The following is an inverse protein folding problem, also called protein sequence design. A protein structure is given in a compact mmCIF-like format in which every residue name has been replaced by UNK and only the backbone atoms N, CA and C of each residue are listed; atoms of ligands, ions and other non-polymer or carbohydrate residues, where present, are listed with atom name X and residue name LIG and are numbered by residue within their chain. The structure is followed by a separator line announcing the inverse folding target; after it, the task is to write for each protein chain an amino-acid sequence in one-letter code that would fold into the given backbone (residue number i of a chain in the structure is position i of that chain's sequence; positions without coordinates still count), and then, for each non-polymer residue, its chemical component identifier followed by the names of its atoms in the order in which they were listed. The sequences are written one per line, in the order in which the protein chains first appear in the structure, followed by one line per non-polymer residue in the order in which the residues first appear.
data_IF_707157818687
#
_entry.id   IF_707157818687
#
_cell.length_a   1.000
_cell.length_b   1.000
_cell.length_c   1.000
_cell.angle_alpha   90.00
_cell.angle_beta   90.00
_cell.angle_gamma   90.00
#
_symmetry.space_group_name_H-M   'P 1'
#
loop_
_entity.id
_entity.type
_entity.pdbx_description
1 polymer ?
#
# COMPACT_ATOMS: atom_id res chain seq x y z
N UNK A 1 40.25 -23.25 -22.61
CA UNK A 1 38.90 -23.16 -22.40
C UNK A 1 38.89 -22.02 -21.53
N UNK A 2 38.58 -21.07 -21.96
CA UNK A 2 38.18 -19.41 -20.99
C UNK A 2 36.78 -19.83 -20.23
N UNK A 3 36.14 -20.17 -19.48
CA UNK A 3 34.89 -20.21 -19.00
C UNK A 3 34.74 -18.73 -18.20
N UNK A 4 33.83 -18.19 -19.13
CA UNK A 4 33.09 -17.02 -18.57
C UNK A 4 31.93 -17.57 -17.26
N UNK A 5 32.34 -16.92 -16.05
CA UNK A 5 31.54 -17.03 -14.99
C UNK A 5 30.51 -16.08 -15.16
N UNK A 6 29.33 -16.24 -15.79
CA UNK A 6 28.08 -14.99 -15.38
C UNK A 6 27.66 -14.96 -13.94
N UNK A 7 28.93 -13.70 -13.54
CA UNK A 7 28.51 -13.10 -12.16
C UNK A 7 26.77 -13.21 -12.26
N UNK A 8 25.87 -13.77 -11.64
CA UNK A 8 24.35 -13.60 -11.17
C UNK A 8 23.75 -12.01 -11.15
N UNK A 9 22.88 -11.26 -11.89
CA UNK A 9 22.48 -10.16 -11.37
C UNK A 9 21.70 -10.43 -9.81
N UNK A 10 22.34 -9.67 -9.86
CA UNK A 10 21.77 -9.04 -7.93
C UNK A 10 20.44 -9.50 -7.71
N UNK A 11 20.33 -10.90 -7.36
CA UNK A 11 18.77 -11.00 -7.18
C UNK A 11 18.04 -10.42 -5.68
N UNK A 12 17.87 -9.15 -6.61
CA UNK A 12 16.93 -7.81 -5.66
C UNK A 12 16.00 -8.71 -4.92
N UNK A 13 16.75 -8.63 -3.85
CA UNK A 13 15.09 -9.44 -2.81
C UNK A 13 14.04 -8.38 -2.81
N UNK A 14 13.28 -8.36 -3.63
CA UNK A 14 12.31 -7.79 -3.41
C UNK A 14 11.73 -7.99 -2.10
N UNK A 15 11.03 -6.83 -1.48
CA UNK A 15 10.42 -7.02 -0.11
C UNK A 15 9.02 -7.04 -0.58
N UNK A 16 8.25 -8.38 0.34
CA UNK A 16 7.19 -8.87 -0.20
C UNK A 16 6.33 -7.98 -0.42
N UNK A 17 5.23 -8.11 -1.21
CA UNK A 17 4.04 -6.80 -1.23
C UNK A 17 3.60 -6.52 -0.31
N UNK A 18 3.31 -5.13 0.27
CA UNK A 18 2.71 -4.78 0.67
C UNK A 18 1.20 -5.41 0.64
N UNK A 19 0.70 -5.57 0.25
CA UNK A 19 -0.76 -6.19 -0.45
C UNK A 19 -0.42 -7.96 -0.22
N UNK A 20 1.13 -8.64 0.04
CA UNK A 20 0.55 -10.36 0.70
C UNK A 20 -0.37 -10.30 1.89
N UNK A 21 -1.18 -11.43 1.49
CA UNK A 21 -1.65 -11.87 2.30
C UNK A 21 -2.90 -10.60 3.86
N UNK A 22 -3.16 -10.10 2.57
CA UNK A 22 -4.34 -8.46 3.31
C UNK A 22 -5.65 -8.74 2.76
N UNK A 23 -6.35 -8.46 3.87
CA UNK A 23 -7.64 -8.19 3.45
C UNK A 23 -8.25 -6.84 4.16
N UNK A 24 -9.52 -6.90 3.49
CA UNK A 24 -9.98 -5.69 4.02
C UNK A 24 -10.99 -5.89 5.53
N UNK A 25 -10.96 -4.82 6.29
CA UNK A 25 -12.31 -4.92 6.97
C UNK A 25 -13.00 -4.81 6.51
N UNK A 26 -14.40 -5.26 7.53
CA UNK A 26 -15.58 -4.95 7.07
C UNK A 26 -16.28 -3.57 6.72
N UNK A 27 -15.34 -2.85 7.63
CA UNK A 27 -15.45 -1.32 7.80
C UNK A 27 -15.17 -0.67 6.57
N UNK A 28 -13.82 -1.12 6.14
CA UNK A 28 -13.09 -0.34 4.74
C UNK A 28 -14.25 -1.23 3.93
N UNK A 29 -14.91 -2.34 3.64
CA UNK A 29 -15.37 -2.81 2.59
C UNK A 29 -16.98 -1.74 2.49
N UNK A 30 -17.18 -1.45 3.95
CA UNK A 30 -18.38 -0.37 3.65
C UNK A 30 -17.91 0.83 3.07
N UNK A 31 -16.83 1.48 3.79
CA UNK A 31 -16.48 2.58 3.18
C UNK A 31 -16.27 2.94 1.22
N UNK A 32 -15.78 1.81 1.00
CA UNK A 32 -15.49 2.03 -0.42
C UNK A 32 -16.66 1.78 -1.56
N UNK A 33 -17.72 1.73 -0.93
CA UNK A 33 -19.27 2.03 -1.57
C UNK A 33 -19.75 3.44 -1.09
N UNK A 34 -19.35 4.02 -0.22
CA UNK A 34 -19.71 5.53 -0.44
C UNK A 34 -19.68 6.37 -1.14
N UNK A 35 -18.62 5.97 -2.74
CA UNK A 35 -18.73 7.11 -3.58
C UNK A 35 -17.62 8.40 -3.20
N UNK A 36 -17.24 8.14 -2.09
CA UNK A 36 -16.10 9.44 -1.36
C UNK A 36 -14.72 8.86 -1.95
N UNK A 37 -13.75 9.41 -0.84
CA UNK A 37 -12.21 9.03 -1.18
C UNK A 37 -12.07 7.90 -0.35
N UNK A 38 -12.92 7.00 -0.16
CA UNK A 38 -12.22 5.49 0.21
C UNK A 38 -13.09 5.13 -1.17
N UNK A 39 -13.06 5.68 -2.37
CA UNK A 39 -13.70 4.33 -3.65
C UNK A 39 -12.71 4.92 -4.58
N UNK A 40 -11.55 4.94 -4.19
CA UNK A 40 -10.83 4.39 -5.42
C UNK A 40 -10.57 3.44 -6.29
N UNK A 41 -10.15 3.21 -6.91
CA UNK A 41 -10.16 1.75 -7.90
C UNK A 41 -8.93 0.91 -6.84
N UNK A 42 -9.31 -0.26 -7.52
CA UNK A 42 -8.32 -1.56 -6.50
C UNK A 42 -7.23 -1.60 -7.55
N UNK A 43 -6.90 -0.94 -8.76
CA UNK A 43 -5.87 -0.63 -9.78
C UNK A 43 -4.62 0.60 -9.69
N UNK A 44 -5.02 0.72 -8.36
CA UNK A 44 -4.18 1.69 -7.67
C UNK A 44 -3.10 0.63 -6.86
N UNK A 45 -3.52 -0.60 -6.84
CA UNK A 45 -2.82 -1.24 -5.95
C UNK A 45 -1.17 -1.74 -6.86
N UNK A 46 -1.49 -1.81 -7.71
CA UNK A 46 -0.36 -2.17 -8.68
C UNK A 46 0.47 -1.45 -8.56
N UNK A 47 0.41 0.31 -8.44
CA UNK A 47 1.41 1.47 -8.32
C UNK A 47 1.76 0.93 -6.92
N UNK A 48 2.20 0.37 -6.21
CA UNK A 48 2.52 -0.07 -4.85
C UNK A 48 4.03 0.51 -4.49
N UNK A 49 4.99 0.10 -5.75
CA UNK A 49 6.25 0.03 -5.89
C UNK A 49 6.54 1.49 -6.41
N UNK A 50 5.78 2.52 -6.51
CA UNK A 50 5.87 3.94 -6.42
C UNK A 50 5.86 4.46 -5.32
N UNK A 51 4.92 3.59 -4.22
CA UNK A 51 4.78 4.41 -2.60
C UNK A 51 5.76 4.38 -1.53
N UNK A 52 5.61 5.14 -0.74
CA UNK A 52 6.78 4.91 0.55
C UNK A 52 5.66 3.83 1.58
N UNK A 53 6.16 2.81 2.32
CA UNK A 53 5.82 2.17 3.38
C UNK A 53 6.66 3.15 4.14
N UNK A 54 5.98 3.31 5.35
CA UNK A 54 6.35 3.42 6.89
C UNK A 54 6.15 3.16 7.72
N UNK A 55 6.35 3.15 9.44
CA UNK A 55 5.82 2.41 10.02
C UNK A 55 5.00 3.76 11.19
N UNK A 56 3.96 3.23 11.76
CA UNK A 56 3.38 4.98 12.25
C UNK A 56 2.80 4.25 14.02
N UNK A 57 2.91 4.75 14.91
CA UNK A 57 2.02 4.31 16.17
C UNK A 57 0.56 5.22 16.48
N UNK A 58 -0.44 4.03 16.51
CA UNK A 58 -1.59 5.08 16.53
C UNK A 58 -1.94 5.19 17.96
N UNK A 59 -3.02 6.15 18.07
CA UNK A 59 -3.41 6.74 19.29
C UNK A 59 -3.76 5.64 20.43
N UNK A 60 -3.66 4.50 19.85
CA UNK A 60 -4.02 3.07 20.63
C UNK A 60 -2.56 2.59 21.03
N UNK A 61 -1.51 3.11 20.81
CA UNK A 61 -0.23 2.28 21.08
C UNK A 61 0.14 1.49 20.18
N UNK A 62 -0.53 0.80 18.82
CA UNK A 62 -0.24 -0.44 18.10
C UNK A 62 0.09 0.47 16.95
N UNK A 63 1.74 -0.15 16.84
CA UNK A 63 2.29 -0.09 15.58
C UNK A 63 1.48 -0.19 14.17
N UNK A 64 1.63 0.54 13.56
CA UNK A 64 0.75 -0.24 11.80
C UNK A 64 1.93 -0.29 10.85
N UNK A 65 1.98 -0.28 9.66
CA UNK A 65 2.48 -0.44 8.40
C UNK A 65 1.21 0.61 7.76
N UNK A 66 1.94 1.87 6.95
CA UNK A 66 1.35 2.42 6.18
C UNK A 66 2.08 2.50 5.20
N UNK A 67 1.40 2.57 3.59
CA UNK A 67 1.54 2.49 2.00
C UNK A 67 0.93 3.46 1.87
N UNK A 68 1.71 5.01 1.29
CA UNK A 68 1.14 6.26 0.77
C UNK A 68 2.10 6.21 -0.59
N UNK A 69 0.85 6.28 -1.36
CA UNK A 69 0.87 5.97 -3.08
C UNK A 69 0.70 7.69 -3.42
N UNK A 70 1.62 8.33 -4.12
CA UNK A 70 1.27 9.52 -4.66
C UNK A 70 0.30 9.07 -5.90
N UNK A 71 -0.51 10.28 -6.47
CA UNK A 71 -1.17 10.46 -7.42
C UNK A 71 -2.59 11.28 -7.27
N UNK A 72 -3.46 11.13 -8.19
CA UNK A 72 -4.46 12.25 -8.66
C UNK A 72 -5.96 11.14 -8.33
N UNK A 73 -6.60 11.98 -7.60
CA UNK A 73 -7.99 11.15 -7.89
C UNK A 73 -9.09 11.94 -7.74
N UNK A 74 -10.36 11.81 -8.56
CA UNK A 74 -11.28 13.19 -8.85
C UNK A 74 -10.88 14.45 -9.17
N UNK A 75 -9.71 14.70 -10.28
CA UNK A 75 -9.47 15.93 -10.21
C UNK A 75 -8.45 16.60 -9.30
N UNK A 76 -8.15 16.11 -8.24
CA UNK A 76 -7.16 16.54 -7.20
C UNK A 76 -5.71 15.72 -7.25
N UNK A 77 -4.77 16.42 -6.80
CA UNK A 77 -3.54 15.60 -6.56
C UNK A 77 -3.37 15.53 -4.88
N UNK A 78 -2.97 14.06 -4.55
CA UNK A 78 -2.77 13.93 -2.92
C UNK A 78 -2.27 12.48 -2.94
N UNK A 79 -2.21 12.11 -2.01
CA UNK A 79 -1.81 10.33 -1.79
C UNK A 79 -3.22 9.41 -1.37
N UNK A 80 -2.82 8.33 -2.21
CA UNK A 80 -3.62 7.05 -2.06
C UNK A 80 -2.60 6.62 -0.78
N UNK A 81 -3.62 6.65 0.23
CA UNK A 81 -3.13 5.67 1.87
C UNK A 81 -3.78 4.26 2.17
N UNK A 82 -2.77 3.76 2.68
CA UNK A 82 -3.24 1.87 3.40
C UNK A 82 -2.75 2.01 4.46
N UNK A 83 -3.54 1.80 5.27
CA UNK A 83 -2.83 1.23 6.80
C UNK A 83 -3.34 -0.26 7.23
N UNK A 84 -2.25 -0.78 7.53
CA UNK A 84 -2.05 -2.33 7.75
C UNK A 84 -1.64 -2.26 8.98
N UNK A 85 -3.06 -3.52 9.93
CA UNK A 85 -2.78 -3.91 11.08
C UNK A 85 -1.43 -4.84 11.50
N UNK A 86 -1.11 -5.43 12.50
CA UNK A 86 -0.26 -6.23 12.83
C UNK A 86 -1.10 -7.83 12.15
N UNK A 87 -2.03 -7.89 12.39
CA UNK A 87 -2.27 -9.26 11.58
C UNK A 87 -3.14 -9.27 10.15
N UNK A 88 -2.34 -7.87 9.59
CA UNK A 88 -2.60 -8.25 8.20
C UNK A 88 -3.73 -7.46 7.46
N UNK A 89 -4.86 -6.71 8.52
CA UNK A 89 -6.03 -6.63 8.00
C UNK A 89 -5.74 -4.84 7.66
N UNK A 90 -6.10 -4.39 6.76
CA UNK A 90 -5.93 -2.87 5.54
C UNK A 90 -7.46 -2.59 6.76
N UNK A 91 -7.22 -1.54 7.66
CA UNK A 91 -8.23 -0.72 8.17
C UNK A 91 -8.60 0.47 8.18
N UNK A 92 -7.47 1.04 7.16
CA UNK A 92 -7.82 2.45 6.72
C UNK A 92 -7.05 2.57 5.19
N UNK A 93 -8.33 2.57 4.16
CA UNK A 93 -8.03 3.39 2.90
C UNK A 93 -8.81 4.80 2.52
N UNK A 94 -7.79 5.06 2.08
CA UNK A 94 -8.25 6.60 2.02
C UNK A 94 -7.14 7.87 0.84
N UNK A 95 -8.21 7.99 -0.11
CA UNK A 95 -7.48 8.99 -0.96
C UNK A 95 -7.07 10.42 -0.15
N UNK A 96 -5.97 11.47 0.44
CA UNK A 96 -5.94 12.01 1.19
C UNK A 96 -5.80 13.15 -0.23
N UNK A 97 -7.03 14.75 -0.48
CA UNK A 97 -6.14 15.22 -1.44
C UNK A 97 -5.38 16.32 -0.90
N UNK A 98 -4.36 16.62 -1.42
CA UNK A 98 -3.49 17.80 -0.82
C UNK A 98 -4.04 19.30 -0.69
#
# INVERSE_FOLDING_TARGET
MTTYSATSAQQANKSPSFFKNTRYTNKVLKQMKQKDYHSFPESVKAFESAGTVSRIKGGDGIIRTKLSIPGSYKGKEGVFEFIKEPNGDINHRLFKAN
#
